data_IF_643063566583
#
_entry.id   IF_643063566583
#
_cell.length_a   1.000
_cell.length_b   1.000
_cell.length_c   1.000
_cell.angle_alpha   90.00
_cell.angle_beta   90.00
_cell.angle_gamma   90.00
#
_symmetry.space_group_name_H-M   'P 1'
#
loop_
_entity.id
_entity.type
_entity.pdbx_description
1 polymer ?
#
# COMPACT_ATOMS: atom_id res chain seq x y z
N UNK A 1 10.21 -11.02 -3.08
CA UNK A 1 10.05 -9.56 -2.73
C UNK A 1 11.86 -9.37 -1.97
N UNK A 2 12.56 -8.34 -2.67
CA UNK A 2 13.56 -7.29 -3.01
C UNK A 2 13.55 -6.60 -1.32
N UNK A 3 14.59 -7.70 -0.50
CA UNK A 3 14.37 -6.63 0.95
C UNK A 3 14.82 -5.20 0.75
N UNK A 4 15.94 -5.33 0.08
CA UNK A 4 16.41 -3.90 -0.36
C UNK A 4 15.67 -2.47 -0.83
N UNK A 5 14.93 -3.04 -1.76
CA UNK A 5 13.90 -2.71 -2.28
C UNK A 5 12.94 -1.94 -1.48
N UNK A 6 12.28 -2.34 -0.34
CA UNK A 6 11.39 -2.74 0.92
C UNK A 6 12.43 -1.38 1.55
N UNK A 7 13.55 -2.04 2.17
CA UNK A 7 13.96 -0.58 2.82
C UNK A 7 14.09 0.86 1.96
N UNK A 8 14.52 0.28 0.25
CA UNK A 8 14.52 1.83 0.15
C UNK A 8 13.31 2.60 -0.46
N UNK A 9 12.47 1.87 0.02
CA UNK A 9 10.77 2.63 0.15
C UNK A 9 10.55 2.64 1.20
N UNK A 10 10.60 2.71 2.12
CA UNK A 10 10.89 3.32 3.78
C UNK A 10 11.39 4.22 3.92
N UNK A 11 12.66 4.21 3.13
CA UNK A 11 13.82 5.50 3.63
C UNK A 11 12.61 6.83 2.75
N UNK A 12 11.98 6.58 1.85
CA UNK A 12 11.43 7.78 1.01
C UNK A 12 10.28 8.05 1.77
N UNK A 13 10.46 9.35 1.96
CA UNK A 13 9.22 10.53 2.75
C UNK A 13 7.66 10.35 2.34
N UNK A 14 7.73 10.43 1.05
CA UNK A 14 6.88 10.12 0.03
C UNK A 14 5.78 8.92 0.27
N UNK A 15 6.77 8.08 -0.17
CA UNK A 15 6.20 6.46 0.29
C UNK A 15 5.49 5.74 1.19
N UNK A 16 6.66 6.98 2.47
CA UNK A 16 6.02 6.48 4.36
C UNK A 16 4.71 7.32 3.88
N UNK A 17 4.75 8.13 3.82
CA UNK A 17 3.39 9.64 3.60
C UNK A 17 2.37 8.45 3.19
N UNK A 18 2.60 8.33 1.87
CA UNK A 18 1.26 7.28 1.20
C UNK A 18 0.87 6.05 2.21
N UNK A 19 2.04 5.50 2.48
CA UNK A 19 1.39 4.47 3.42
C UNK A 19 0.73 4.67 4.61
N UNK A 20 1.26 5.64 5.29
CA UNK A 20 0.52 6.54 6.36
C UNK A 20 -0.94 6.83 6.40
N UNK A 21 -0.52 7.65 4.92
CA UNK A 21 -2.31 8.62 5.03
C UNK A 21 -3.14 7.50 4.66
N UNK A 22 -3.15 6.72 3.25
CA UNK A 22 -3.91 5.24 3.63
C UNK A 22 -4.04 3.99 4.43
N UNK A 23 -3.50 4.20 5.48
CA UNK A 23 -3.51 3.45 6.33
C UNK A 23 -4.61 3.75 7.42
N UNK A 24 -5.00 5.01 6.82
CA UNK A 24 -6.52 5.92 7.96
C UNK A 24 -7.76 5.44 7.01
N UNK A 25 -7.69 5.59 6.00
CA UNK A 25 -8.69 5.10 4.97
C UNK A 25 -8.19 5.31 3.52
N UNK A 26 -9.16 4.57 2.86
CA UNK A 26 -8.59 4.48 1.21
C UNK A 26 -8.39 5.62 0.25
N UNK A 27 -7.49 5.87 -0.23
CA UNK A 27 -7.21 7.67 -0.86
C UNK A 27 -7.04 6.94 -2.30
N UNK A 28 -7.48 8.24 -3.37
CA UNK A 28 -7.54 8.46 -4.83
C UNK A 28 -5.99 9.08 -4.79
N UNK A 29 -5.37 8.90 -5.83
CA UNK A 29 -3.96 9.78 -6.50
C UNK A 29 -4.15 11.33 -6.19
N UNK A 30 -5.44 11.85 -6.59
CA UNK A 30 -5.81 13.31 -6.09
C UNK A 30 -5.20 13.18 -4.88
N UNK A 31 -6.50 12.88 -4.02
CA UNK A 31 -6.44 13.06 -2.67
C UNK A 31 -5.07 13.06 -1.98
N UNK A 32 -4.49 11.94 -2.56
CA UNK A 32 -3.03 12.00 -1.73
C UNK A 32 -1.88 12.81 -1.73
N UNK A 33 -2.03 13.31 -3.08
CA UNK A 33 -1.35 14.71 -3.47
C UNK A 33 -1.60 15.60 -2.71
N UNK A 34 -2.84 15.99 -2.82
CA UNK A 34 -3.41 16.95 -1.58
C UNK A 34 -2.85 16.78 0.07
N UNK A 35 -2.81 15.49 0.05
CA UNK A 35 -2.93 15.14 1.59
C UNK A 35 -1.19 15.12 2.24
N UNK A 36 -0.84 15.35 1.12
CA UNK A 36 0.93 14.65 1.34
C UNK A 36 1.45 15.72 1.12
N UNK A 37 1.02 16.88 0.24
CA UNK A 37 1.71 18.06 -0.28
C UNK A 37 2.58 17.40 -1.23
N UNK A 38 2.37 16.88 -2.24
CA UNK A 38 3.31 16.28 -3.31
C UNK A 38 2.54 16.45 -4.78
N UNK A 39 3.67 16.83 -5.88
CA UNK A 39 2.43 16.51 -7.28
C UNK A 39 2.23 15.30 -7.83
N UNK A 40 1.23 15.59 -8.34
CA UNK A 40 0.72 14.37 -9.22
C UNK A 40 1.81 13.50 -9.44
N UNK A 41 3.06 13.52 -10.47
CA UNK A 41 3.74 13.17 -10.92
C UNK A 41 4.31 12.04 -9.73
N UNK A 42 4.69 12.92 -8.85
CA UNK A 42 5.41 12.47 -7.41
C UNK A 42 4.89 10.85 -6.57
N UNK A 43 3.19 11.47 -6.80
CA UNK A 43 2.32 10.54 -6.05
C UNK A 43 2.45 9.63 -6.67
N UNK A 44 2.19 9.31 -8.47
CA UNK A 44 1.99 8.39 -9.35
C UNK A 44 3.39 7.33 -9.51
N UNK A 45 4.53 7.71 -9.19
CA UNK A 45 5.31 7.65 -9.26
C UNK A 45 5.86 6.47 -8.19
N UNK A 46 5.41 7.35 -6.57
CA UNK A 46 5.56 6.06 -5.76
C UNK A 46 4.98 5.37 -5.68
N UNK A 47 3.40 5.42 -5.78
CA UNK A 47 2.32 4.93 -5.87
C UNK A 47 2.99 3.22 -6.85
N UNK A 48 3.54 3.50 -8.24
CA UNK A 48 3.87 2.56 -8.53
C UNK A 48 4.99 1.90 -8.00
N UNK A 49 6.05 2.24 -7.54
CA UNK A 49 6.69 1.54 -6.71
C UNK A 49 6.17 0.91 -5.63
N UNK A 50 5.53 1.12 -4.79
CA UNK A 50 4.79 0.51 -3.81
C UNK A 50 4.21 -0.62 -3.93
N UNK A 51 3.71 -0.51 -5.58
CA UNK A 51 2.60 -1.87 -5.89
C UNK A 51 3.19 -2.40 -6.65
N UNK A 52 4.61 -2.25 -7.41
CA UNK A 52 5.51 -3.36 -7.42
C UNK A 52 6.39 -3.70 -6.38
N UNK A 53 6.13 -3.67 -5.28
CA UNK A 53 6.64 -4.52 -4.15
C UNK A 53 5.94 -4.90 -3.49
N UNK A 54 4.40 -4.95 -3.56
CA UNK A 54 3.33 -5.39 -2.96
C UNK A 54 3.34 -4.58 -1.80
N UNK A 55 3.57 -3.64 -1.35
CA UNK A 55 3.09 -2.63 -0.21
C UNK A 55 1.82 -1.74 -0.44
N UNK A 56 1.32 -2.18 -1.23
CA UNK A 56 0.10 -1.01 -2.04
C UNK A 56 -0.49 -1.89 -2.79
N UNK A 57 -2.09 -1.79 -2.32
CA UNK A 57 -2.71 -2.57 -3.20
C UNK A 57 -3.78 -1.09 -3.83
N UNK A 58 -4.73 -1.57 -4.83
CA UNK A 58 -5.57 -0.46 -5.72
C UNK A 58 -6.84 -1.26 -6.03
N UNK A 59 -7.48 -0.38 -5.33
CA UNK A 59 -8.93 -0.93 -5.58
C UNK A 59 -9.99 -0.07 -6.60
N UNK A 60 -11.08 0.00 -7.25
CA UNK A 60 -11.44 0.81 -7.99
C UNK A 60 -12.73 1.03 -7.50
N UNK A 61 -13.13 2.22 -7.27
CA UNK A 61 -13.99 2.62 -6.53
C UNK A 61 -15.49 3.19 -7.92
N UNK A 62 -16.39 2.78 -7.18
CA UNK A 62 -17.61 3.11 -8.61
C UNK A 62 -18.70 4.47 -8.19
N UNK A 63 -18.25 5.40 -8.80
CA UNK A 63 -19.53 6.49 -8.57
C UNK A 63 -21.26 6.50 -9.28
N UNK A 64 -22.05 6.68 -8.75
CA UNK A 64 -23.76 6.89 -9.08
C UNK A 64 -23.77 7.44 -10.09
N UNK A 65 -22.97 7.80 -10.86
CA UNK A 65 -22.52 8.61 -12.37
C UNK A 65 -21.93 7.90 -13.50
N UNK A 66 -21.72 6.65 -12.88
CA UNK A 66 -20.73 5.91 -13.56
C UNK A 66 -19.15 5.54 -13.79
N UNK A 67 -18.74 6.82 -13.17
CA UNK A 67 -17.30 6.90 -13.62
C UNK A 67 -16.68 5.85 -12.73
N UNK A 68 -15.41 5.46 -12.55
CA UNK A 68 -14.94 5.01 -11.74
C UNK A 68 -13.14 5.41 -11.51
N UNK A 69 -12.85 5.44 -10.31
CA UNK A 69 -11.11 5.87 -10.11
C UNK A 69 -10.71 4.66 -9.22
N UNK A 70 -9.41 4.66 -9.47
CA UNK A 70 -8.51 4.13 -8.62
C UNK A 70 -8.51 4.55 -6.79
N UNK A 71 -8.75 3.88 -5.65
CA UNK A 71 -8.03 3.95 -4.61
C UNK A 71 -7.22 3.23 -4.03
N UNK A 72 -6.25 3.80 -3.18
CA UNK A 72 -5.21 2.79 -2.86
C UNK A 72 -5.29 2.54 -1.03
N UNK A 73 -5.11 1.30 -0.74
CA UNK A 73 -4.54 1.03 0.57
C UNK A 73 -3.13 0.41 0.85
N UNK A 74 -2.76 0.65 2.26
CA UNK A 74 -1.88 -0.63 2.47
C UNK A 74 -2.02 -1.88 1.95
N UNK A 75 -1.31 -2.50 1.84
CA UNK A 75 -0.69 -4.38 1.59
C UNK A 75 0.16 -4.64 3.03
N UNK A 76 0.19 -3.68 3.49
CA UNK A 76 1.86 -3.75 4.72
C UNK A 76 0.81 -3.31 6.07
N UNK A 77 0.62 -4.46 7.06
CA UNK A 77 0.62 -3.83 8.31
C UNK A 77 2.25 -3.23 8.93
N UNK A 78 2.99 -4.12 8.71
CA UNK A 78 4.30 -4.29 9.90
C UNK A 78 5.68 -4.64 8.91
N UNK A 79 6.63 -4.08 9.14
CA UNK A 79 8.02 -4.72 8.37
C UNK A 79 8.66 -4.82 9.59
N UNK A 80 9.55 -5.80 9.53
CA UNK A 80 10.13 -6.13 10.61
C UNK A 80 11.70 -6.19 9.75
N UNK A 81 12.61 -5.58 10.58
CA UNK A 81 14.52 -5.82 10.26
C UNK A 81 14.51 -6.39 11.45
N UNK A 82 15.42 -7.67 11.10
CA UNK A 82 15.72 -8.27 12.32
C UNK A 82 17.27 -8.79 11.92
N UNK A 83 18.46 -8.69 12.65
CA UNK A 83 20.16 -8.75 12.52
C UNK A 83 20.13 -9.93 13.52
N UNK A 84 20.50 -11.10 12.87
CA UNK A 84 21.06 -12.24 13.16
C UNK A 84 22.14 -12.81 12.29
N UNK A 85 23.04 -13.33 13.22
CA UNK A 85 24.04 -14.75 12.73
C UNK A 85 25.42 -14.26 11.42
N UNK A 86 24.97 -12.35 11.13
CA UNK A 86 25.93 -12.57 10.26
C UNK A 86 25.42 -11.45 9.18
N UNK A 87 23.50 -11.44 9.17
CA UNK A 87 22.54 -11.73 8.07
C UNK A 87 21.37 -10.50 8.49
N UNK A 88 20.90 -10.13 7.71
CA UNK A 88 19.76 -9.49 8.03
C UNK A 88 18.61 -9.94 7.64
N UNK A 89 17.47 -9.93 8.05
CA UNK A 89 16.02 -10.35 6.74
C UNK A 89 14.93 -9.00 7.38
N UNK A 90 14.20 -9.00 6.24
CA UNK A 90 13.09 -8.40 6.16
C UNK A 90 11.55 -8.87 6.05
N UNK A 91 11.21 -9.06 7.22
CA UNK A 91 9.60 -9.66 7.23
C UNK A 91 8.53 -8.52 6.80
N UNK A 92 7.82 -8.68 6.46
CA UNK A 92 6.36 -7.56 5.46
C UNK A 92 5.21 -8.35 6.23
N UNK A 93 5.17 -8.17 6.74
CA UNK A 93 3.26 -8.62 7.38
C UNK A 93 1.99 -7.94 6.63
N UNK A 94 1.30 -8.53 6.40
CA UNK A 94 0.17 -8.09 4.89
C UNK A 94 -0.41 -7.51 6.65
N UNK A 95 -1.70 -6.76 5.86
CA UNK A 95 -2.85 -6.10 6.40
C UNK A 95 -3.68 -7.33 6.85
N UNK A 96 -4.44 -7.17 8.38
CA UNK A 96 -5.38 -8.30 9.16
C UNK A 96 -6.69 -8.15 8.05
N UNK A 97 -6.54 -6.83 7.58
CA UNK A 97 -7.92 -6.09 6.85
C UNK A 97 -8.02 -6.54 5.83
N UNK A 98 -6.50 -6.22 4.71
CA UNK A 98 -6.59 -7.03 3.47
C UNK A 98 -6.74 -8.79 3.31
N UNK A 99 -5.99 -9.15 4.17
CA UNK A 99 -6.39 -10.93 4.31
C UNK A 99 -7.73 -11.18 4.79
N UNK A 100 -8.17 -10.67 5.74
CA UNK A 100 -9.66 -10.78 6.12
C UNK A 100 -10.58 -10.79 5.28
N UNK A 101 -10.62 -9.15 4.28
CA UNK A 101 -11.27 -9.39 3.44
C UNK A 101 -11.45 -10.45 2.07
N UNK A 102 -9.94 -10.86 1.62
CA UNK A 102 -9.84 -11.90 0.71
C UNK A 102 -10.90 -12.78 0.97
N UNK A 103 -10.44 -13.61 2.35
CA UNK A 103 -11.30 -14.90 2.93
C UNK A 103 -12.15 -14.16 2.52
N UNK A 104 -13.00 -13.46 3.54
CA UNK A 104 -14.22 -13.31 3.52
C UNK A 104 -15.59 -13.01 2.42
N UNK A 105 -14.42 -12.46 1.26
CA UNK A 105 -14.82 -12.97 -0.41
C UNK A 105 -15.19 -14.18 -0.90
N UNK A 106 -13.61 -14.89 -0.54
CA UNK A 106 -13.86 -16.22 -0.97
C UNK A 106 -14.73 -17.34 -0.51
N UNK A 107 -15.13 -17.14 0.95
CA UNK A 107 -15.92 -17.87 1.54
C UNK A 107 -17.63 -17.43 1.54
N UNK A 108 -17.78 -16.17 0.80
CA UNK A 108 -19.46 -15.59 0.51
C UNK A 108 -19.39 -16.14 -1.37
N UNK A 109 -18.31 -16.24 -1.84
CA UNK A 109 -18.11 -16.77 -3.24
C UNK A 109 -18.98 -18.44 -3.14
N UNK A 110 -18.59 -19.17 -1.88
CA UNK A 110 -18.75 -20.38 -1.93
C UNK A 110 -20.31 -20.79 -1.80
N UNK A 111 -20.96 -19.78 -1.16
CA UNK A 111 -22.67 -19.77 -1.12
C UNK A 111 -23.58 -19.78 -2.33
#
# INVERSE_FOLDING_TARGET
MDRAEVLRLLEDEYARAILTATSREPMSATELADAIDASPPTVYRRVDDLKAADLLVEELQYESSGHHYGVYRPAVERVTVTFEDGEYTVRVDPTEETTADRFTRLYEGLR
#
